data_IF_985379897589
#
_entry.id   IF_985379897589
#
_cell.length_a   1.000
_cell.length_b   1.000
_cell.length_c   1.000
_cell.angle_alpha   90.00
_cell.angle_beta   90.00
_cell.angle_gamma   90.00
#
_symmetry.space_group_name_H-M   'P 1'
#
loop_
_entity.id
_entity.type
_entity.pdbx_description
1 polymer ?
#
# COMPACT_ATOMS: atom_id res chain seq x y z
N UNK A 1 -17.94 -23.83 1.75
CA UNK A 1 -16.92 -22.73 1.75
C UNK A 1 -15.79 -23.41 1.47
N UNK A 2 -14.97 -23.09 0.33
CA UNK A 2 -13.46 -23.49 0.08
C UNK A 2 -12.84 -22.93 1.66
N UNK A 3 -11.92 -23.14 2.12
CA UNK A 3 -11.12 -22.35 2.99
C UNK A 3 -10.50 -20.62 2.53
N UNK A 4 -10.77 -19.67 3.10
CA UNK A 4 -10.15 -18.32 2.87
C UNK A 4 -8.54 -18.59 2.16
N UNK A 5 -8.41 -17.76 1.34
CA UNK A 5 -7.09 -17.81 1.09
C UNK A 5 -5.90 -17.20 1.94
N UNK A 6 -6.23 -16.26 2.63
CA UNK A 6 -5.58 -15.67 3.55
C UNK A 6 -4.78 -17.01 4.70
N UNK A 7 -5.55 -18.00 4.93
CA UNK A 7 -5.10 -18.67 6.02
C UNK A 7 -4.77 -20.23 5.37
N UNK A 8 -4.83 -20.03 3.83
CA UNK A 8 -4.64 -21.33 3.21
C UNK A 8 -2.72 -21.52 3.47
N UNK A 9 -2.42 -22.60 3.34
CA UNK A 9 -0.69 -23.19 4.11
C UNK A 9 0.34 -22.54 3.39
N UNK A 10 0.09 -22.42 2.11
CA UNK A 10 1.18 -21.59 1.03
C UNK A 10 1.09 -20.35 0.86
N UNK A 11 0.02 -19.56 1.28
CA UNK A 11 0.22 -18.14 1.94
C UNK A 11 0.80 -17.86 2.49
N UNK A 12 -0.07 -18.49 3.52
CA UNK A 12 0.85 -18.27 5.17
C UNK A 12 2.50 -18.43 5.46
N UNK A 13 2.20 -19.48 5.06
CA UNK A 13 4.40 -19.73 4.60
C UNK A 13 5.15 -18.67 4.14
N UNK A 14 4.49 -17.85 3.04
CA UNK A 14 5.16 -16.87 2.11
C UNK A 14 5.27 -15.84 2.96
N UNK A 15 4.11 -15.29 3.51
CA UNK A 15 3.78 -14.16 4.47
C UNK A 15 4.67 -14.39 5.92
N UNK A 16 4.72 -15.21 6.49
CA UNK A 16 5.81 -15.47 7.27
C UNK A 16 7.12 -15.11 6.98
N UNK A 17 7.48 -15.98 5.70
CA UNK A 17 8.98 -15.71 5.30
C UNK A 17 9.21 -14.28 4.81
N UNK A 18 8.31 -13.82 4.01
CA UNK A 18 8.50 -12.02 3.79
C UNK A 18 8.60 -11.24 5.30
N UNK A 19 7.67 -11.61 6.49
CA UNK A 19 7.71 -10.77 7.90
C UNK A 19 9.13 -11.13 8.33
N UNK A 20 9.59 -12.50 8.64
CA UNK A 20 10.85 -12.59 8.98
C UNK A 20 11.97 -11.64 8.02
N UNK A 21 11.93 -12.08 6.48
CA UNK A 21 13.39 -11.04 5.95
C UNK A 21 13.31 -9.72 6.33
N UNK A 22 11.86 -8.74 6.37
CA UNK A 22 11.86 -7.62 7.24
C UNK A 22 12.25 -7.25 8.21
N UNK A 23 11.96 -8.33 9.12
CA UNK A 23 12.75 -8.22 10.92
C UNK A 23 14.10 -7.66 10.64
N UNK A 24 14.95 -8.83 10.15
CA UNK A 24 15.88 -8.88 9.71
C UNK A 24 16.65 -7.82 9.07
N UNK A 25 16.16 -7.09 7.71
CA UNK A 25 16.28 -6.17 7.23
C UNK A 25 16.04 -4.66 7.95
N UNK A 26 15.00 -4.52 9.00
CA UNK A 26 14.83 -3.42 9.62
C UNK A 26 16.22 -3.41 10.58
N UNK A 27 16.37 -4.71 11.45
CA UNK A 27 17.41 -4.60 12.35
C UNK A 27 18.78 -3.95 11.55
N UNK A 28 19.22 -4.64 10.30
CA UNK A 28 20.30 -4.03 10.03
C UNK A 28 20.31 -2.89 9.61
N UNK A 29 18.87 -2.06 8.68
CA UNK A 29 18.98 -0.57 8.81
C UNK A 29 19.34 0.00 9.94
N UNK A 30 18.44 -0.46 11.11
CA UNK A 30 18.83 0.45 12.67
C UNK A 30 19.95 0.62 12.81
N UNK A 31 20.67 -0.63 12.66
CA UNK A 31 22.09 -0.40 13.03
C UNK A 31 23.25 0.47 11.79
N UNK A 32 22.50 0.22 10.84
CA UNK A 32 23.52 1.32 9.71
C UNK A 32 22.73 2.54 10.19
N UNK A 33 21.84 2.50 10.60
CA UNK A 33 21.18 3.91 11.02
C UNK A 33 21.18 4.82 12.66
N UNK A 34 22.76 3.88 12.91
CA UNK A 34 22.97 4.55 14.66
C UNK A 34 23.64 5.56 14.32
N UNK A 35 23.44 6.96 13.95
CA UNK A 35 23.83 8.32 13.95
C UNK A 35 22.86 9.07 13.49
N UNK A 36 21.79 8.48 12.87
CA UNK A 36 21.07 9.88 12.01
C UNK A 36 19.66 10.44 13.15
N UNK A 37 19.52 11.41 13.27
CA UNK A 37 18.99 12.05 14.42
C UNK A 37 16.99 11.65 13.97
N UNK A 38 16.02 12.05 14.43
CA UNK A 38 14.78 12.04 14.38
C UNK A 38 14.68 12.54 13.25
N UNK A 39 14.78 14.03 13.50
CA UNK A 39 14.94 15.24 12.14
C UNK A 39 15.33 14.52 10.80
N UNK A 40 16.67 14.04 10.70
CA UNK A 40 17.19 14.11 9.22
C UNK A 40 16.10 12.45 8.98
N UNK A 41 16.12 11.33 9.78
CA UNK A 41 14.79 10.37 9.19
C UNK A 41 13.23 11.09 8.60
N UNK A 42 13.05 11.72 9.67
CA UNK A 42 11.90 12.68 9.34
C UNK A 42 11.64 13.60 7.97
N UNK A 43 12.88 14.26 7.46
CA UNK A 43 12.98 15.02 6.24
C UNK A 43 13.15 13.93 4.96
N UNK A 44 14.10 12.96 5.07
CA UNK A 44 14.23 12.12 4.17
C UNK A 44 12.83 11.15 3.83
N UNK A 45 11.79 10.74 4.67
CA UNK A 45 10.67 10.24 4.78
C UNK A 45 9.87 11.13 3.91
N UNK A 46 9.62 12.11 4.06
CA UNK A 46 8.71 13.37 3.85
C UNK A 46 9.48 14.00 2.43
N UNK A 47 10.52 14.18 2.32
CA UNK A 47 10.69 14.90 0.85
C UNK A 47 10.12 14.43 -0.30
N UNK A 48 9.99 15.49 -0.92
CA UNK A 48 9.30 15.11 -2.53
C UNK A 48 10.00 14.55 -3.45
N UNK A 49 11.69 15.02 -3.35
CA UNK A 49 12.44 15.37 -4.34
C UNK A 49 13.18 14.28 -4.15
N UNK A 50 14.03 13.74 -2.64
CA UNK A 50 15.17 12.75 -2.49
C UNK A 50 14.45 11.68 -2.26
N UNK A 51 13.50 11.48 -2.15
CA UNK A 51 12.70 10.13 -2.05
C UNK A 51 12.82 8.78 -2.93
N UNK A 52 13.58 9.54 -4.19
CA UNK A 52 13.88 8.54 -5.60
C UNK A 52 15.41 7.37 -4.23
N UNK A 53 16.29 8.76 -4.00
CA UNK A 53 17.17 8.46 -3.59
C UNK A 53 17.45 7.12 -2.47
N UNK A 54 16.56 7.67 -1.66
CA UNK A 54 16.31 7.03 0.00
C UNK A 54 15.69 5.83 -0.69
N UNK A 55 14.98 5.71 -1.56
CA UNK A 55 14.09 4.32 -1.96
C UNK A 55 15.09 3.35 -2.60
N UNK A 56 15.76 4.10 -3.50
CA UNK A 56 17.18 3.20 -3.98
C UNK A 56 17.98 2.71 -3.06
N UNK A 57 18.39 3.57 -1.99
CA UNK A 57 19.18 2.96 -1.10
C UNK A 57 18.90 1.96 -0.24
N UNK A 58 17.35 1.60 -0.23
CA UNK A 58 16.39 0.77 0.15
C UNK A 58 15.91 -0.69 -0.60
N UNK A 59 16.48 -0.56 -1.82
CA UNK A 59 16.30 -1.39 -2.89
C UNK A 59 16.29 -2.95 -2.56
N UNK A 60 16.96 -3.49 -1.76
CA UNK A 60 16.92 -4.65 -1.29
C UNK A 60 16.17 -4.55 0.49
N UNK A 61 15.95 -3.62 0.79
CA UNK A 61 15.08 -3.69 2.07
C UNK A 61 13.82 -3.64 1.67
N UNK A 62 12.89 -5.11 2.08
CA UNK A 62 11.53 -5.23 1.88
C UNK A 62 10.76 -3.96 3.05
N UNK A 63 9.81 -3.13 2.79
CA UNK A 63 8.94 -2.69 3.64
C UNK A 63 7.53 -2.82 3.64
N UNK A 64 7.35 -3.77 4.78
CA UNK A 64 5.66 -4.46 4.51
C UNK A 64 4.93 -3.58 5.25
N UNK A 65 3.40 -3.70 5.12
CA UNK A 65 2.62 -3.20 6.29
C UNK A 65 2.44 -4.09 7.42
N UNK A 66 2.45 -4.02 8.78
CA UNK A 66 2.21 -4.68 9.80
C UNK A 66 1.54 -5.70 9.57
N UNK A 67 1.70 -6.78 9.96
CA UNK A 67 0.56 -8.45 10.34
C UNK A 67 -0.96 -8.04 10.07
N UNK A 68 -1.22 -7.12 11.18
CA UNK A 68 -2.51 -6.54 11.50
C UNK A 68 -3.34 -5.60 10.81
N UNK A 69 -2.06 -4.81 9.86
CA UNK A 69 -2.74 -3.46 9.13
C UNK A 69 -3.45 -4.24 7.93
N UNK A 70 -2.22 -5.71 7.21
CA UNK A 70 -2.32 -6.62 6.57
C UNK A 70 -3.84 -7.34 6.39
N UNK A 71 -4.47 -7.84 7.96
CA UNK A 71 -5.23 -8.30 7.97
C UNK A 71 -6.44 -7.43 8.03
N UNK A 72 -6.12 -5.94 7.93
CA UNK A 72 -7.74 -4.94 8.41
C UNK A 72 -7.86 -4.50 7.03
N UNK A 73 -6.49 -4.69 5.85
CA UNK A 73 -6.93 -4.48 4.56
C UNK A 73 -7.28 -5.65 3.92
N UNK A 74 -7.61 -6.77 4.56
CA UNK A 74 -8.01 -8.44 3.61
C UNK A 74 -9.40 -8.32 4.35
N UNK A 75 -9.51 -7.75 5.52
CA UNK A 75 -11.17 -7.31 5.89
C UNK A 75 -12.26 -6.55 5.53
N UNK A 76 -11.46 -4.92 5.62
CA UNK A 76 -11.81 -4.15 4.38
C UNK A 76 -12.21 -4.12 3.47
N UNK A 77 -11.47 -5.27 2.36
CA UNK A 77 -11.96 -5.64 1.25
C UNK A 77 -13.33 -6.51 1.09
N UNK A 78 -13.41 -7.27 1.75
CA UNK A 78 -13.95 -8.30 2.08
C UNK A 78 -15.61 -7.54 2.65
N UNK A 79 -15.45 -6.51 3.36
CA UNK A 79 -16.43 -6.63 4.02
C UNK A 79 -17.36 -5.10 3.10
N UNK A 80 -16.59 -4.88 2.08
CA UNK A 80 -16.82 -3.59 1.56
C UNK A 80 -16.62 -4.13 -0.07
N UNK A 81 -16.51 -5.13 -0.18
CA UNK A 81 -16.55 -6.16 -1.54
C UNK A 81 -15.89 -4.97 -2.98
N UNK A 82 -14.84 -4.57 -2.35
CA UNK A 82 -13.43 -4.03 -3.32
C UNK A 82 -13.22 -4.59 -3.92
N UNK A 83 -13.42 -3.87 -5.64
CA UNK A 83 -12.65 -4.98 -6.38
C UNK A 83 -12.54 -4.57 -7.36
N UNK A 84 -12.23 -2.86 -7.70
CA UNK A 84 -11.32 -2.21 -8.31
C UNK A 84 -10.56 -1.55 -6.91
N UNK A 85 -9.05 -2.21 -7.41
CA UNK A 85 -7.93 -1.75 -6.12
C UNK A 85 -7.52 -0.49 -6.83
N UNK A 86 -6.48 0.25 -6.14
CA UNK A 86 -5.37 0.98 -6.44
C UNK A 86 -4.51 1.15 -5.50
N UNK A 87 -3.22 0.94 -5.68
CA UNK A 87 -1.88 0.42 -4.50
C UNK A 87 -0.83 1.70 -5.23
N UNK A 88 -0.64 2.18 -3.92
CA UNK A 88 0.78 3.21 -4.28
C UNK A 88 1.84 2.37 -3.40
N UNK A 89 2.80 2.62 -4.13
CA UNK A 89 3.79 1.73 -3.13
C UNK A 89 3.13 -0.16 -3.03
N UNK A 90 4.59 -1.03 -3.91
CA UNK A 90 4.18 -2.06 -3.44
C UNK A 90 5.13 -2.99 -3.41
N UNK A 91 6.52 -2.17 -3.00
CA UNK A 91 7.79 -2.92 -2.36
C UNK A 91 7.67 -4.48 -2.13
N UNK A 92 8.01 -5.98 -1.57
CA UNK A 92 8.22 -7.06 -2.00
C UNK A 92 6.41 -7.57 -1.65
N UNK A 93 5.28 -6.70 -1.55
CA UNK A 93 3.73 -7.02 -2.29
C UNK A 93 3.71 -7.85 -1.02
N UNK A 94 3.49 -6.98 0.39
CA UNK A 94 3.43 -7.79 1.46
C UNK A 94 1.71 -7.17 1.55
N UNK A 95 1.65 -5.95 1.32
CA UNK A 95 0.19 -5.75 1.63
C UNK A 95 -0.84 -5.95 0.07
N UNK A 96 0.11 -6.14 -1.14
CA UNK A 96 -0.38 -6.22 -2.21
C UNK A 96 -1.17 -8.12 -2.06
N UNK A 97 -0.16 -8.84 -1.38
CA UNK A 97 -1.05 -9.99 -1.22
C UNK A 97 -2.06 -10.25 -0.27
N UNK A 98 -2.21 -9.45 0.59
CA UNK A 98 -3.09 -9.08 1.32
C UNK A 98 -4.44 -8.13 0.88
N UNK A 99 -4.56 -7.84 -0.17
CA UNK A 99 -5.38 -7.14 -1.23
C UNK A 99 -5.81 -8.80 -1.87
N UNK A 100 -4.64 -9.07 -2.52
CA UNK A 100 -5.22 -10.16 -3.55
C UNK A 100 -6.08 -11.38 -3.10
N UNK A 101 -5.50 -11.36 -2.13
CA UNK A 101 -6.01 -12.70 -1.51
C UNK A 101 -7.75 -12.42 -0.83
N UNK A 102 -7.99 -11.52 -0.57
CA UNK A 102 -9.04 -10.96 -0.43
C UNK A 102 -10.28 -10.76 -1.67
N UNK A 103 -9.50 -10.09 -2.63
CA UNK A 103 -10.00 -10.09 -3.94
C UNK A 103 -10.21 -11.36 -4.39
N UNK A 104 -9.68 -12.42 -4.22
CA UNK A 104 -9.90 -13.90 -5.00
C UNK A 104 -10.81 -14.45 -3.98
N UNK A 105 -11.02 -14.19 -2.71
CA UNK A 105 -12.06 -14.84 -1.66
C UNK A 105 -13.90 -14.35 -2.02
N UNK A 106 -13.76 -12.90 -2.56
CA UNK A 106 -15.11 -12.24 -2.91
C UNK A 106 -15.26 -12.50 -4.37
N UNK A 107 -14.55 -13.87 -4.84
CA UNK A 107 -14.66 -13.35 -6.48
C UNK A 107 -14.42 -13.10 -7.58
N UNK A 108 -13.21 -12.32 -7.02
CA UNK A 108 -12.36 -11.79 -7.80
C UNK A 108 -12.64 -10.02 -8.23
N UNK A 109 -11.47 -9.51 -9.21
CA UNK A 109 -11.36 -8.07 -9.18
C UNK A 109 -10.09 -7.97 -9.81
N UNK A 110 -9.73 -6.32 -9.81
CA UNK A 110 -8.07 -6.30 -10.36
C UNK A 110 -7.51 -5.59 -9.04
N UNK A 111 -6.47 -5.63 -9.34
CA UNK A 111 -5.42 -4.35 -8.21
C UNK A 111 -4.63 -4.13 -9.63
N UNK A 112 -4.31 -2.52 -9.36
CA UNK A 112 -3.44 -1.85 -9.87
C UNK A 112 -2.78 -1.51 -8.91
N UNK A 113 -1.28 -1.63 -9.20
CA UNK A 113 -0.08 -1.66 -7.80
C UNK A 113 0.78 -0.31 -8.60
N UNK A 114 1.51 0.49 -7.96
CA UNK A 114 2.78 1.30 -8.82
C UNK A 114 3.55 0.59 -7.83
N UNK A 115 4.90 0.56 -8.24
CA UNK A 115 6.37 0.20 -7.60
C UNK A 115 7.51 1.06 -8.68
N UNK A 116 8.50 2.00 -7.92
CA UNK A 116 9.22 2.82 -8.29
C UNK A 116 10.32 1.87 -8.96
N UNK A 117 10.30 0.94 -8.16
CA UNK A 117 12.05 0.13 -8.39
C UNK A 117 11.44 -1.13 -8.78
N UNK A 118 12.00 -1.49 -10.39
CA UNK A 118 12.08 -2.72 -11.21
C UNK A 118 12.27 -3.85 -10.47
N UNK A 119 13.29 -3.90 -9.54
CA UNK A 119 13.95 -5.36 -8.88
C UNK A 119 12.85 -5.36 -7.83
N UNK A 120 12.26 -4.74 -7.19
CA UNK A 120 11.12 -4.75 -5.92
C UNK A 120 9.79 -5.31 -6.63
N UNK A 121 9.61 -4.54 -8.19
CA UNK A 121 8.55 -5.17 -8.56
C UNK A 121 8.42 -6.61 -8.97
N UNK A 122 9.59 -7.23 -9.32
CA UNK A 122 9.74 -8.36 -10.10
C UNK A 122 10.05 -9.11 -8.98
N UNK A 123 10.38 -8.96 -7.62
CA UNK A 123 10.10 -9.74 -6.08
C UNK A 123 8.84 -10.02 -5.72
N UNK A 124 8.16 -9.04 -6.01
CA UNK A 124 6.44 -8.59 -5.66
C UNK A 124 6.22 -10.16 -6.48
N UNK A 125 6.59 -9.76 -8.36
CA UNK A 125 5.57 -10.51 -9.36
C UNK A 125 6.05 -12.12 -8.77
N UNK A 126 6.49 -12.48 -8.42
CA UNK A 126 7.60 -13.83 -7.72
C UNK A 126 6.94 -14.11 -6.82
N UNK A 127 6.54 -13.31 -5.70
CA UNK A 127 5.69 -13.77 -4.94
C UNK A 127 4.30 -13.88 -5.09
N UNK A 128 3.97 -13.18 -5.81
CA UNK A 128 2.61 -13.25 -6.32
C UNK A 128 2.11 -14.53 -7.24
N UNK A 129 3.21 -15.01 -7.81
CA UNK A 129 2.91 -16.36 -8.53
C UNK A 129 3.08 -17.44 -7.71
N UNK A 130 3.85 -17.17 -7.42
CA UNK A 130 4.08 -18.33 -5.99
C UNK A 130 2.68 -18.96 -5.17
N UNK A 131 1.94 -18.09 -5.17
CA UNK A 131 0.65 -18.67 -4.32
C UNK A 131 -0.45 -17.94 -5.47
N UNK A 132 -0.57 -18.10 -6.87
CA UNK A 132 -1.19 -18.28 -7.37
C UNK A 132 -2.41 -16.63 -7.72
N UNK A 133 -1.65 -15.50 -6.95
CA UNK A 133 -2.37 -14.37 -7.21
C UNK A 133 -2.01 -13.01 -8.15
N UNK A 134 -0.79 -13.62 -9.01
CA UNK A 134 -0.50 -12.98 -10.25
C UNK A 134 -1.64 -12.46 -11.37
N UNK A 135 -2.71 -13.49 -11.75
CA UNK A 135 -3.63 -12.95 -12.38
C UNK A 135 -4.29 -12.16 -11.79
N UNK A 136 -4.72 -11.36 -10.71
CA UNK A 136 -5.52 -10.56 -10.09
C UNK A 136 -4.33 -9.07 -10.06
N UNK A 137 -3.17 -8.97 -10.18
CA UNK A 137 -2.33 -7.91 -9.70
C UNK A 137 -1.27 -7.12 -10.92
N UNK A 138 -1.55 -6.28 -11.53
CA UNK A 138 -1.30 -5.27 -12.46
C UNK A 138 -0.60 -4.79 -11.78
N UNK A 139 0.86 -4.90 -11.51
CA UNK A 139 2.16 -3.92 -11.18
C UNK A 139 3.19 -3.41 -12.87
N UNK A 140 2.60 -1.73 -12.36
CA UNK A 140 3.00 -0.67 -12.73
C UNK A 140 4.21 0.13 -12.49
N UNK A 141 5.82 -0.81 -13.47
CA UNK A 141 6.96 -0.27 -12.39
C UNK A 141 7.15 1.41 -12.74
N UNK A 142 7.88 2.08 -12.36
CA UNK A 142 8.37 3.67 -12.37
C UNK A 142 7.71 4.32 -11.99
N UNK A 143 7.74 5.75 -12.30
CA UNK A 143 7.17 6.84 -11.34
C UNK A 143 5.29 6.78 -11.37
N UNK A 144 4.83 6.80 -9.84
CA UNK A 144 3.69 6.54 -9.50
C UNK A 144 2.77 7.78 -10.20
N UNK A 145 3.27 8.85 -10.64
CA UNK A 145 2.52 10.26 -10.55
C UNK A 145 2.39 9.62 -12.54
N UNK A 146 2.77 9.07 -12.95
CA UNK A 146 3.27 8.94 -14.46
C UNK A 146 2.21 7.45 -14.75
N UNK A 147 2.60 6.55 -13.50
CA UNK A 147 2.07 5.17 -14.26
C UNK A 147 0.50 5.07 -13.53
N UNK A 148 0.00 6.17 -12.73
CA UNK A 148 -1.22 6.29 -12.25
C UNK A 148 -2.27 6.93 -12.44
N UNK A 149 -1.27 7.98 -13.72
CA UNK A 149 -2.16 9.07 -14.10
C UNK A 149 -3.01 8.67 -15.26
N UNK A 150 -3.05 7.11 -15.67
CA UNK A 150 -3.67 6.98 -17.11
C UNK A 150 -3.99 5.24 -17.07
N UNK A 151 -4.68 5.05 -17.73
CA UNK A 151 -5.91 3.50 -17.27
C UNK A 151 -5.76 3.01 -16.15
N UNK A 152 -6.35 3.79 -15.09
CA UNK A 152 -7.34 3.45 -14.06
C UNK A 152 -8.95 3.20 -14.73
N UNK A 153 -9.22 2.14 -13.37
CA UNK A 153 -10.65 1.91 -13.48
C UNK A 153 -11.71 3.05 -13.76
N UNK A 154 -12.94 3.01 -14.06
CA UNK A 154 -13.82 4.47 -13.99
C UNK A 154 -14.37 4.49 -12.70
N UNK A 155 -14.17 3.39 -11.81
CA UNK A 155 -14.65 3.11 -10.33
C UNK A 155 -13.84 2.80 -9.96
N UNK A 156 -13.08 2.84 -8.57
CA UNK A 156 -12.36 2.94 -7.60
C UNK A 156 -13.00 2.20 -6.54
N UNK A 157 -12.80 1.27 -5.95
CA UNK A 157 -13.72 0.81 -4.20
C UNK A 157 -12.55 1.30 -3.40
N UNK A 158 -11.45 0.91 -3.50
CA UNK A 158 -10.26 0.87 -2.36
C UNK A 158 -8.93 1.89 -3.28
N UNK A 159 -8.32 2.47 -2.05
CA UNK A 159 -6.98 2.94 -2.31
C UNK A 159 -6.37 2.65 -1.06
N UNK A 160 -5.17 2.42 -1.63
CA UNK A 160 -3.89 2.27 -0.66
C UNK A 160 -2.81 3.10 -0.84
N UNK A 161 -3.10 4.02 -0.11
CA UNK A 161 -1.41 4.88 -0.11
C UNK A 161 -0.40 4.07 0.91
N UNK A 162 0.74 3.59 0.39
CA UNK A 162 1.87 2.78 0.63
C UNK A 162 3.40 3.06 0.26
N UNK A 163 3.37 4.57 -0.34
CA UNK A 163 4.60 5.00 -1.03
C UNK A 163 5.52 5.99 -0.39
N UNK A 164 5.78 7.21 -1.22
CA UNK A 164 6.50 8.17 -0.66
C UNK A 164 5.76 9.14 0.31
N UNK A 165 5.86 9.58 1.41
CA UNK A 165 5.17 10.12 2.15
C UNK A 165 4.42 11.14 1.10
N UNK A 166 5.74 12.31 1.20
CA UNK A 166 5.75 13.66 0.49
C UNK A 166 4.92 13.64 -1.14
N UNK A 167 4.22 12.20 -1.51
CA UNK A 167 3.31 12.35 -2.90
C UNK A 167 1.80 11.79 -2.22
N UNK A 168 1.36 11.45 -0.77
CA UNK A 168 -0.27 10.93 -0.87
C UNK A 168 -0.96 12.08 -1.45
N UNK A 169 -0.50 13.35 -1.67
CA UNK A 169 -1.78 14.29 -1.88
C UNK A 169 -2.02 14.38 -3.10
N UNK A 170 -1.14 14.33 -3.93
CA UNK A 170 -0.65 14.23 -5.57
C UNK A 170 -1.49 12.68 -5.95
N UNK A 171 -0.96 11.96 -5.50
CA UNK A 171 -1.34 10.45 -5.87
C UNK A 171 -2.98 10.46 -5.40
N UNK A 172 -3.21 10.65 -4.46
CA UNK A 172 -4.78 10.91 -3.62
C UNK A 172 -5.47 11.86 -5.37
N UNK A 173 -4.88 12.80 -5.43
CA UNK A 173 -5.79 13.84 -6.33
C UNK A 173 -5.71 12.88 -8.15
N UNK A 174 -4.51 12.37 -8.32
CA UNK A 174 -5.14 11.29 -9.57
C UNK A 174 -6.37 10.38 -9.49
N UNK A 175 -6.42 9.83 -8.44
CA UNK A 175 -7.40 8.57 -8.03
C UNK A 175 -9.05 9.33 -7.47
N UNK A 176 -8.88 10.34 -7.25
CA UNK A 176 -10.04 11.05 -6.32
C UNK A 176 -11.78 10.92 -6.93
N UNK A 177 -11.42 11.45 -8.36
CA UNK A 177 -12.47 11.61 -9.12
C UNK A 177 -13.15 10.50 -9.65
N UNK A 178 -12.31 8.96 -9.46
CA UNK A 178 -13.08 7.47 -9.87
C UNK A 178 -13.54 7.21 -8.36
N UNK A 179 -13.15 7.04 -7.29
CA UNK A 179 -13.49 7.21 -6.10
C UNK A 179 -14.79 7.00 -6.01
N UNK A 180 -15.70 5.51 -5.67
CA UNK A 180 -17.30 5.55 -5.86
C UNK A 180 -17.47 6.60 -4.47
N UNK A 181 -18.84 6.50 -4.22
CA UNK A 181 -19.82 6.39 -2.90
C UNK A 181 -18.85 5.40 -2.27
N UNK A 182 -18.40 5.44 -0.98
CA UNK A 182 -18.03 4.21 0.10
C UNK A 182 -17.19 3.78 -0.22
N UNK A 183 -15.84 4.59 -1.12
CA UNK A 183 -15.18 3.90 -1.07
C UNK A 183 -14.11 3.84 0.01
N UNK A 184 -13.34 3.30 0.16
CA UNK A 184 -12.18 3.40 1.29
C UNK A 184 -10.81 3.99 1.04
N UNK A 185 -10.26 4.32 1.62
CA UNK A 185 -8.68 5.14 1.51
C UNK A 185 -8.16 4.57 2.84
N UNK A 186 -7.01 3.36 2.31
CA UNK A 186 -5.95 3.53 3.48
C UNK A 186 -4.40 3.93 3.51
N UNK A 187 -4.42 5.15 4.29
CA UNK A 187 -2.97 5.79 3.94
C UNK A 187 -1.76 5.25 5.31
N UNK A 188 -1.32 4.74 5.09
CA UNK A 188 -0.01 4.00 5.95
C UNK A 188 0.97 5.29 6.25
N UNK A 189 1.49 5.52 7.56
CA UNK A 189 2.22 6.06 7.85
C UNK A 189 1.50 7.55 7.61
N UNK A 190 0.41 7.50 8.08
CA UNK A 190 -0.22 9.18 7.40
C UNK A 190 0.05 10.13 8.33
N UNK A 191 0.84 10.16 9.52
CA UNK A 191 1.01 11.06 10.47
C UNK A 191 2.40 11.95 9.58
N UNK A 192 2.91 11.57 9.00
CA UNK A 192 3.65 12.04 8.01
C UNK A 192 3.46 12.68 6.96
N UNK A 193 2.11 12.94 6.63
CA UNK A 193 1.28 12.98 5.12
C UNK A 193 0.26 14.75 6.10
N UNK A 194 0.53 15.62 6.40
CA UNK A 194 -0.60 16.63 6.91
C UNK A 194 -1.25 17.31 5.85
N UNK A 195 -0.51 17.60 4.78
CA UNK A 195 -1.55 17.86 3.67
C UNK A 195 -2.54 16.95 3.85
N UNK A 196 -2.46 15.60 3.26
CA UNK A 196 -3.01 15.05 3.01
C UNK A 196 -4.37 14.65 3.74
N UNK A 197 -3.62 14.57 5.37
CA UNK A 197 -4.56 14.68 6.77
C UNK A 197 -5.64 16.19 6.56
N UNK A 198 -4.71 16.74 6.48
CA UNK A 198 -5.66 18.19 6.03
C UNK A 198 -7.05 18.26 5.51
N UNK A 199 -6.31 17.72 4.24
CA UNK A 199 -7.60 17.36 3.19
C UNK A 199 -9.09 16.44 3.65
N UNK A 200 -8.21 15.00 3.65
CA UNK A 200 -9.80 14.64 4.08
C UNK A 200 -9.94 14.46 5.67
N UNK A 201 -9.68 15.23 6.32
CA UNK A 201 -10.57 15.62 7.56
C UNK A 201 -11.24 17.05 7.41
N UNK A 202 -11.26 17.68 6.66
CA UNK A 202 -11.70 18.89 6.48
C UNK A 202 -13.18 18.64 6.35
N UNK A 203 -14.29 19.35 6.99
CA UNK A 203 -15.79 18.76 7.27
C UNK A 203 -16.30 19.35 6.00
N UNK A 204 -15.66 19.93 4.73
CA UNK A 204 -16.01 20.56 3.34
C UNK A 204 -15.79 19.30 2.71
N UNK A 205 -14.48 18.43 2.88
CA UNK A 205 -14.11 17.21 1.83
C UNK A 205 -14.71 16.23 1.40
N UNK A 206 -16.13 15.99 2.11
CA UNK A 206 -17.14 14.84 1.45
C UNK A 206 -16.29 13.49 2.24
N UNK A 207 -15.66 13.76 2.93
CA UNK A 207 -15.21 12.44 3.55
C UNK A 207 -15.21 12.18 5.02
N UNK A 208 -15.16 11.02 5.50
CA UNK A 208 -14.70 10.94 6.67
C UNK A 208 -13.53 10.04 7.57
N UNK A 209 -12.55 10.40 7.92
CA UNK A 209 -11.17 9.73 8.46
C UNK A 209 -11.07 9.66 10.11
N UNK A 210 -10.33 8.90 10.19
CA UNK A 210 -10.07 8.38 11.40
C UNK A 210 -8.83 7.69 11.77
N UNK A 211 -7.71 8.15 12.46
CA UNK A 211 -6.89 7.08 12.74
C UNK A 211 -7.25 5.85 13.23
N UNK A 212 -6.48 4.61 12.26
CA UNK A 212 -6.60 3.12 13.32
C UNK A 212 -5.21 2.43 13.48
N UNK A 213 -5.13 1.95 14.13
CA UNK A 213 -3.96 0.84 14.27
C UNK A 213 -2.79 2.04 14.66
N UNK A 214 -1.52 1.44 14.56
CA UNK A 214 -0.38 2.54 14.64
C UNK A 214 -0.22 2.94 13.40
N UNK A 215 -0.06 4.23 13.15
CA UNK A 215 0.08 4.96 12.01
C UNK A 215 -0.34 4.94 10.69
N UNK A 216 -1.89 3.94 11.12
CA UNK A 216 -2.70 4.16 9.63
C UNK A 216 -4.12 5.52 10.01
N UNK A 217 -4.17 5.82 8.68
CA UNK A 217 -5.62 6.42 8.74
C UNK A 217 -6.62 5.67 7.81
N UNK A 218 -7.72 5.28 8.37
CA UNK A 218 -8.64 5.37 7.31
C UNK A 218 -9.64 5.93 7.23
N UNK A 219 -10.00 6.30 6.09
CA UNK A 219 -10.64 7.29 5.34
C UNK A 219 -12.10 6.36 4.39
N UNK A 220 -13.35 7.50 4.56
CA UNK A 220 -14.20 6.57 3.60
C UNK A 220 -14.77 8.25 3.10
N UNK A 221 -15.01 7.78 1.50
CA UNK A 221 -15.71 8.61 0.64
C UNK A 221 -17.14 8.55 1.33
N UNK A 222 -17.45 9.81 1.59
CA UNK A 222 -19.15 10.03 2.08
C UNK A 222 -19.76 9.91 0.18
N UNK A 223 -21.55 9.48 0.51
CA UNK A 223 -22.43 9.81 -0.79
C UNK A 223 -22.82 10.72 -1.08
#
# INVERSE_FOLDING_TARGET
MPAPTLYSAPFTALLNTLYEQADRSAQSLRERSEGLSRQEFARLMTSRTDYKEVHQSLENDPLPVSADAGRLLYMLVVTSWAREIVEFGTSFGVSTLHLAAAVRDIGGGRIISAEYLPSKAATARGNLEQVGLSGLVEIREGDALQTLATGLPDEVDLLLLDGAKGLYLDIFGLVESRLRPGALIIADNAEWCPEYLAHVRSQASGYTSLPCLSGLELTMKLP
#
